data_IF_132629066979
#
_entry.id   IF_132629066979
#
_cell.length_a   1.000
_cell.length_b   1.000
_cell.length_c   1.000
_cell.angle_alpha   90.00
_cell.angle_beta   90.00
_cell.angle_gamma   90.00
#
_symmetry.space_group_name_H-M   'P 1'
#
loop_
_entity.id
_entity.type
_entity.pdbx_description
1 polymer ?
#
# COMPACT_ATOMS: atom_id res chain seq x y z
N UNK A 1 -11.21 2.26 52.38
CA UNK A 1 -10.43 1.39 52.40
C UNK A 1 -10.55 1.65 50.25
N UNK A 2 -9.64 2.55 49.52
CA UNK A 2 -10.02 3.31 48.48
C UNK A 2 -9.63 2.11 47.37
N UNK A 3 -10.64 2.44 46.19
CA UNK A 3 -10.77 0.98 44.77
C UNK A 3 -9.53 1.95 44.17
N UNK A 4 -8.24 1.25 44.36
CA UNK A 4 -7.04 1.14 43.45
C UNK A 4 -7.87 0.60 41.85
N UNK A 5 -8.46 1.56 41.30
CA UNK A 5 -8.57 1.02 39.58
C UNK A 5 -7.15 0.67 38.82
N UNK A 6 -6.92 -0.45 38.74
CA UNK A 6 -5.60 -1.25 37.74
C UNK A 6 -5.87 -0.37 36.66
N UNK A 7 -5.10 1.13 36.23
CA UNK A 7 -4.56 1.58 34.97
C UNK A 7 -3.75 1.28 33.99
N UNK A 8 -3.79 -0.45 34.67
CA UNK A 8 -3.00 -1.33 33.51
C UNK A 8 -4.60 -2.05 32.47
N UNK A 9 -5.55 -1.94 32.58
CA UNK A 9 -6.79 -2.43 31.81
C UNK A 9 -7.55 -1.55 30.75
N UNK A 10 -6.82 -0.20 30.85
CA UNK A 10 -6.81 0.93 30.04
C UNK A 10 -6.36 1.27 28.67
N UNK A 11 -5.04 0.67 28.35
CA UNK A 11 -3.96 0.38 27.24
C UNK A 11 -4.26 -0.82 26.25
N UNK A 12 -5.48 -1.59 26.21
CA UNK A 12 -6.04 -2.40 25.27
C UNK A 12 -6.85 -1.85 24.24
N UNK A 13 -6.89 -0.24 23.98
CA UNK A 13 -7.07 0.05 22.41
C UNK A 13 -6.55 -0.45 21.93
N UNK A 14 -7.43 -1.81 20.85
CA UNK A 14 -7.41 -2.26 19.76
C UNK A 14 -7.05 -0.86 18.92
N UNK A 15 -5.39 -0.59 18.49
CA UNK A 15 -5.60 0.66 17.84
C UNK A 15 -5.97 0.32 16.39
N UNK A 16 -6.79 1.18 16.03
CA UNK A 16 -8.07 0.68 14.69
C UNK A 16 -6.13 1.08 13.57
N UNK A 17 -6.49 0.57 12.26
CA UNK A 17 -5.26 0.20 11.53
C UNK A 17 -5.96 0.96 9.94
N UNK A 18 -7.21 0.87 10.13
CA UNK A 18 -7.62 0.55 8.37
C UNK A 18 -7.64 2.44 8.62
N UNK A 19 -7.57 3.31 7.89
CA UNK A 19 -7.28 4.95 7.92
C UNK A 19 -8.88 5.19 7.65
N UNK A 20 -9.83 4.30 7.04
CA UNK A 20 -11.30 4.48 6.48
C UNK A 20 -11.92 4.37 7.84
N UNK A 21 -11.84 3.38 9.15
CA UNK A 21 -12.40 4.00 10.19
C UNK A 21 -11.78 5.00 11.24
N UNK A 22 -10.85 5.88 11.00
CA UNK A 22 -10.13 6.94 11.93
C UNK A 22 -11.54 7.91 11.72
N UNK A 23 -11.67 8.64 12.77
CA UNK A 23 -12.17 9.64 12.66
C UNK A 23 -11.42 10.81 12.44
N UNK A 24 -11.40 12.09 11.82
CA UNK A 24 -10.43 13.48 11.70
C UNK A 24 -9.79 13.30 13.13
N UNK A 25 -10.24 13.51 14.15
CA UNK A 25 -9.39 13.50 15.40
C UNK A 25 -8.15 12.39 15.26
N UNK A 26 -8.49 11.48 15.57
CA UNK A 26 -7.88 9.71 15.11
C UNK A 26 -6.80 10.15 14.32
N UNK A 27 -7.02 10.92 13.53
CA UNK A 27 -5.88 10.84 12.45
C UNK A 27 -4.80 11.94 13.11
N UNK A 28 -5.25 12.75 13.43
CA UNK A 28 -4.09 13.60 14.39
C UNK A 28 -3.07 12.85 15.26
N UNK A 29 -3.99 11.77 16.73
CA UNK A 29 -3.66 11.12 17.35
C UNK A 29 -2.66 10.49 16.72
N UNK A 30 -2.91 9.46 15.70
CA UNK A 30 -1.86 8.77 14.43
C UNK A 30 -0.83 9.14 13.85
N UNK A 31 -1.05 10.38 13.40
CA UNK A 31 -0.17 11.12 12.98
C UNK A 31 1.28 11.64 14.03
N UNK A 32 1.21 11.45 14.72
CA UNK A 32 1.96 11.63 16.07
C UNK A 32 2.98 10.75 16.23
N UNK A 33 2.29 9.63 16.15
CA UNK A 33 3.03 8.58 16.38
C UNK A 33 4.17 7.83 15.21
N UNK A 34 3.95 8.60 13.98
CA UNK A 34 5.00 8.41 13.06
C UNK A 34 4.71 7.07 12.52
N UNK A 35 3.71 6.72 12.22
CA UNK A 35 2.89 4.88 11.30
C UNK A 35 3.61 5.18 10.13
N UNK A 36 4.01 4.00 9.72
CA UNK A 36 4.00 3.97 8.00
C UNK A 36 2.84 3.30 7.71
N UNK A 37 2.08 4.07 6.70
CA UNK A 37 0.88 4.65 6.01
C UNK A 37 1.05 3.56 4.62
N UNK A 38 0.73 2.16 4.79
CA UNK A 38 0.56 1.26 3.21
C UNK A 38 -0.46 1.80 1.97
N UNK A 39 -0.61 1.82 1.59
CA UNK A 39 -1.25 1.96 0.09
C UNK A 39 -1.40 0.56 -0.82
N UNK A 40 -2.60 -0.05 -0.82
CA UNK A 40 -2.56 -1.21 -1.46
C UNK A 40 -3.08 -0.58 -3.03
N UNK A 41 -2.18 -1.49 -3.61
CA UNK A 41 -2.28 -1.40 -4.98
C UNK A 41 -2.78 -2.14 -5.99
N UNK A 42 -3.90 -2.29 -6.36
CA UNK A 42 -4.07 -3.38 -7.72
C UNK A 42 -4.56 -3.28 -9.12
N UNK A 43 -5.36 -3.87 -9.52
CA UNK A 43 -5.86 -4.01 -10.92
C UNK A 43 -6.98 -5.07 -10.88
N UNK A 44 -8.16 -4.17 -12.01
CA UNK A 44 -9.14 -5.48 -11.87
C UNK A 44 -8.57 -6.03 -13.92
N UNK A 45 -8.02 -7.46 -13.98
CA UNK A 45 -7.25 -7.83 -15.47
C UNK A 45 -8.38 -9.03 -15.35
N UNK A 46 -8.07 -9.83 -16.43
CA UNK A 46 -8.13 -11.26 -16.44
C UNK A 46 -7.15 -12.12 -15.50
N UNK A 47 -7.35 -13.27 -15.28
CA UNK A 47 -6.52 -13.87 -14.78
C UNK A 47 -6.27 -15.58 -14.65
N UNK A 48 -6.86 -15.70 -16.38
CA UNK A 48 -7.36 -17.31 -16.89
C UNK A 48 -8.59 -17.43 -16.79
N UNK A 49 -9.44 -18.20 -17.50
CA UNK A 49 -11.37 -18.44 -17.14
C UNK A 49 -11.21 -18.93 -16.10
N UNK A 50 -10.84 -19.33 -14.99
CA UNK A 50 -10.91 -19.93 -13.72
C UNK A 50 -10.64 -18.96 -12.61
N UNK A 51 -10.21 -17.84 -12.55
CA UNK A 51 -10.30 -16.54 -11.70
C UNK A 51 -11.09 -15.53 -11.71
N UNK A 52 -11.42 -14.88 -10.53
CA UNK A 52 -12.03 -13.52 -10.82
C UNK A 52 -10.83 -12.58 -11.11
N UNK A 53 -11.89 -11.49 -11.77
CA UNK A 53 -10.90 -10.45 -12.08
C UNK A 53 -10.06 -9.73 -10.87
N UNK A 54 -10.81 -9.93 -9.34
CA UNK A 54 -10.37 -9.12 -8.81
C UNK A 54 -9.21 -9.93 -7.98
N UNK A 55 -8.26 -10.38 -8.51
CA UNK A 55 -7.08 -11.20 -7.71
C UNK A 55 -6.32 -10.47 -7.45
N UNK A 56 -5.76 -9.34 -7.86
CA UNK A 56 -4.97 -8.31 -7.32
C UNK A 56 -4.62 -7.35 -6.16
N UNK A 57 -6.34 -7.32 -6.30
CA UNK A 57 -6.90 -6.21 -5.37
C UNK A 57 -6.83 -7.06 -3.79
N UNK A 58 -7.46 -8.56 -3.79
CA UNK A 58 -7.97 -9.23 -2.86
C UNK A 58 -6.40 -9.37 -2.62
N UNK A 59 -4.84 -10.06 -3.44
CA UNK A 59 -3.74 -10.38 -2.73
C UNK A 59 -3.30 -8.61 -1.81
N UNK A 60 -3.17 -7.41 -2.44
CA UNK A 60 -2.42 -6.62 -2.29
C UNK A 60 -3.19 -6.06 -0.57
N UNK A 61 -4.86 -5.87 -0.61
CA UNK A 61 -5.18 -5.59 0.64
C UNK A 61 -4.95 -6.95 2.02
N UNK A 62 -5.23 -8.55 1.12
CA UNK A 62 -4.97 -9.08 2.33
C UNK A 62 -3.36 -8.99 3.00
N UNK A 63 -2.50 -8.75 2.14
CA UNK A 63 -1.17 -8.28 2.63
C UNK A 63 -0.78 -7.21 3.51
N UNK A 64 -1.53 -5.97 2.87
CA UNK A 64 -1.14 -5.08 3.75
C UNK A 64 -1.94 -5.45 5.22
N UNK A 65 -3.35 -5.57 5.43
CA UNK A 65 -4.05 -5.55 6.42
C UNK A 65 -3.11 -6.62 7.48
N UNK A 66 -2.58 -8.26 7.01
CA UNK A 66 -1.37 -8.93 7.80
C UNK A 66 -0.48 -8.04 8.30
N UNK A 67 0.27 -7.33 7.52
CA UNK A 67 1.12 -6.44 8.08
C UNK A 67 0.67 -5.59 9.44
N UNK A 68 -0.18 -5.15 8.84
CA UNK A 68 -0.89 -3.97 10.00
C UNK A 68 -1.44 -4.59 10.90
N UNK A 69 -2.05 -6.17 11.15
CA UNK A 69 -2.11 -6.28 12.08
C UNK A 69 -0.96 -7.36 12.98
N UNK A 70 0.47 -7.37 12.25
CA UNK A 70 1.44 -8.00 13.24
C UNK A 70 2.12 -6.56 13.50
N UNK A 71 1.91 -5.40 13.12
CA UNK A 71 3.04 -4.46 13.52
C UNK A 71 2.59 -3.43 14.77
N UNK A 72 1.72 -4.26 15.25
CA UNK A 72 1.13 -3.16 17.08
C UNK A 72 0.73 -2.18 17.12
N UNK A 73 0.21 -1.43 15.94
CA UNK A 73 0.02 -0.59 15.77
C UNK A 73 0.75 0.75 15.31
N UNK A 74 1.95 0.30 14.51
CA UNK A 74 3.12 1.20 13.57
C UNK A 74 2.65 1.16 11.89
N UNK A 75 1.49 0.94 11.55
CA UNK A 75 1.16 0.42 10.52
C UNK A 75 -0.54 1.09 10.55
N UNK A 76 -0.61 2.02 9.26
CA UNK A 76 -1.71 2.42 8.70
C UNK A 76 -1.79 2.04 7.20
N UNK A 77 -3.55 1.25 7.05
CA UNK A 77 -3.61 0.88 5.79
C UNK A 77 -5.05 1.51 5.07
N UNK A 78 -4.73 1.91 3.77
CA UNK A 78 -5.38 3.21 3.18
C UNK A 78 -6.15 2.20 2.43
N UNK A 79 -7.48 2.68 2.18
CA UNK A 79 -8.48 1.82 1.12
C UNK A 79 -7.20 1.51 -0.48
N UNK A 80 -7.86 0.72 -1.16
CA UNK A 80 -7.40 0.00 -2.07
C UNK A 80 -7.44 0.87 -3.36
N UNK A 81 -5.92 1.14 -4.13
CA UNK A 81 -6.18 1.70 -5.36
C UNK A 81 -6.65 0.20 -6.29
N UNK A 82 -7.77 0.44 -6.57
CA UNK A 82 -8.54 -0.80 -7.25
C UNK A 82 -8.00 -0.89 -8.91
N UNK A 83 -8.36 0.32 -9.66
CA UNK A 83 -8.20 0.52 -10.85
C UNK A 83 -6.67 0.80 -11.51
N UNK A 84 -6.25 -0.35 -11.93
CA UNK A 84 -4.54 -0.23 -12.35
C UNK A 84 -4.50 0.67 -13.86
N UNK A 85 -3.09 0.37 -14.49
CA UNK A 85 -2.51 0.33 -15.82
C UNK A 85 -3.25 -1.35 -16.76
N UNK A 86 -3.66 -1.03 -17.48
CA UNK A 86 -3.97 -2.41 -18.14
C UNK A 86 -4.10 -2.91 -19.32
N UNK A 87 -3.51 -1.46 -20.11
CA UNK A 87 -3.76 -1.43 -21.68
C UNK A 87 -2.98 -2.47 -22.62
N UNK A 88 -2.16 -2.96 -21.91
CA UNK A 88 -1.90 -4.37 -22.60
C UNK A 88 -2.72 -5.74 -22.73
N UNK A 89 -3.75 -5.92 -21.57
CA UNK A 89 -5.11 -7.07 -21.19
C UNK A 89 -6.24 -6.40 -21.86
N UNK A 90 -6.35 -5.18 -22.54
CA UNK A 90 -8.07 -4.23 -23.10
C UNK A 90 -8.74 -5.59 -24.19
N UNK A 91 -7.81 -6.75 -24.39
CA UNK A 91 -8.58 -7.87 -25.32
C UNK A 91 -9.41 -8.79 -24.50
N UNK A 92 -8.88 -9.05 -23.29
CA UNK A 92 -10.08 -9.41 -22.36
C UNK A 92 -10.87 -9.15 -21.84
N UNK A 93 -12.55 -9.41 -22.00
CA UNK A 93 -13.11 -9.26 -21.19
C UNK A 93 -13.57 -8.84 -19.65
N UNK A 94 -13.47 -7.97 -19.23
CA UNK A 94 -13.61 -7.46 -18.00
C UNK A 94 -12.78 -6.59 -17.00
N UNK A 95 -11.53 -6.74 -18.34
CA UNK A 95 -10.67 -6.20 -17.43
C UNK A 95 -10.61 -4.62 -17.96
N UNK A 96 -10.30 -3.72 -16.88
CA UNK A 96 -10.35 -2.12 -16.86
C UNK A 96 -8.63 -1.38 -16.56
N UNK A 97 -8.89 -0.25 -17.46
CA UNK A 97 -7.18 0.25 -17.96
C UNK A 97 -7.90 1.71 -16.99
N UNK A 98 -6.86 2.11 -16.53
CA UNK A 98 -6.70 3.58 -16.49
C UNK A 98 -5.34 4.42 -17.19
N UNK A 99 -5.69 5.07 -17.81
CA UNK A 99 -4.62 5.56 -18.70
C UNK A 99 -3.33 6.20 -17.77
N UNK A 100 -2.09 5.66 -18.27
CA UNK A 100 -1.00 5.65 -17.42
C UNK A 100 -0.80 7.39 -16.67
N UNK A 101 -1.10 7.89 -17.33
CA UNK A 101 -1.14 9.71 -16.56
C UNK A 101 -1.69 9.61 -15.77
N UNK A 102 -3.16 9.30 -15.54
CA UNK A 102 -4.07 8.98 -14.93
C UNK A 102 -3.67 8.82 -13.70
N UNK A 103 -3.29 7.73 -13.23
CA UNK A 103 -3.15 6.58 -12.94
C UNK A 103 -2.13 7.31 -12.00
N UNK A 104 -1.03 7.77 -12.36
CA UNK A 104 0.49 8.37 -11.70
C UNK A 104 -0.06 9.44 -11.58
N UNK A 105 -0.84 10.84 -11.33
CA UNK A 105 -1.41 11.92 -11.24
C UNK A 105 -2.45 11.33 -9.81
N UNK A 106 -3.03 10.50 -10.20
CA UNK A 106 -4.15 9.97 -9.23
C UNK A 106 -3.69 9.71 -7.88
N UNK A 107 -2.29 8.55 -7.98
CA UNK A 107 -1.83 8.00 -6.63
C UNK A 107 -0.75 9.31 -6.13
N UNK A 108 -0.31 10.23 -6.83
CA UNK A 108 0.80 11.36 -6.38
C UNK A 108 -0.79 12.45 -5.62
N UNK A 109 -1.38 12.56 -6.18
CA UNK A 109 -2.19 13.26 -5.64
C UNK A 109 -2.43 12.35 -4.25
N UNK A 110 -3.05 11.21 -3.86
CA UNK A 110 -3.51 10.11 -2.75
C UNK A 110 -1.87 10.55 -1.51
N UNK A 111 -1.29 10.60 -1.96
CA UNK A 111 0.40 10.36 -1.27
C UNK A 111 0.70 11.89 -0.74
N UNK A 112 0.50 12.66 -1.77
CA UNK A 112 0.48 14.29 -1.65
C UNK A 112 -0.59 14.41 -0.15
N UNK A 113 -1.62 14.54 -0.49
CA UNK A 113 -2.90 14.72 0.74
C UNK A 113 -2.20 14.23 2.12
N UNK A 114 -1.58 12.87 2.04
CA UNK A 114 -1.34 12.00 3.63
C UNK A 114 -0.03 13.02 3.78
N UNK A 115 1.10 13.28 2.84
CA UNK A 115 2.45 14.13 3.23
C UNK A 115 1.97 14.95 3.95
N UNK A 116 0.81 16.03 3.24
CA UNK A 116 0.59 17.33 3.77
C UNK A 116 -0.53 17.52 4.92
N UNK A 117 -1.50 16.21 5.53
CA UNK A 117 -1.53 15.88 6.74
C UNK A 117 -0.57 15.20 8.13
N UNK A 118 0.87 15.59 7.35
CA UNK A 118 2.06 14.76 8.63
C UNK A 118 2.34 13.40 8.30
N UNK A 119 2.05 12.79 7.61
CA UNK A 119 2.24 11.13 7.41
C UNK A 119 3.91 11.44 6.47
N UNK A 120 4.93 10.79 7.46
CA UNK A 120 6.21 11.14 6.70
C UNK A 120 6.58 9.26 6.23
N UNK A 121 6.18 8.51 6.15
CA UNK A 121 6.48 7.85 5.69
C UNK A 121 5.23 6.44 5.34
N UNK A 122 5.58 6.27 3.52
CA UNK A 122 4.49 5.78 2.66
C UNK A 122 4.83 4.57 1.85
N UNK A 123 4.36 3.78 2.26
CA UNK A 123 4.20 2.48 0.89
C UNK A 123 3.40 2.19 -0.18
N UNK A 124 3.56 2.13 -1.10
CA UNK A 124 2.66 1.54 -2.29
C UNK A 124 3.02 0.22 -2.23
N UNK A 125 1.87 -0.34 -2.01
CA UNK A 125 2.27 -2.22 -1.68
C UNK A 125 1.57 -2.80 -2.95
N UNK A 126 1.97 -3.02 -4.26
CA UNK A 126 1.24 -3.44 -5.22
C UNK A 126 1.39 -4.73 -5.81
N UNK A 127 -0.09 -5.28 -6.21
CA UNK A 127 -0.30 -6.73 -6.88
C UNK A 127 -0.11 -6.81 -8.41
N UNK A 128 -0.02 -5.67 -8.80
CA UNK A 128 -0.34 -5.36 -10.63
C UNK A 128 1.14 -5.16 -11.30
N UNK A 129 1.15 -6.09 -12.29
CA UNK A 129 2.88 -6.13 -12.66
C UNK A 129 3.09 -5.08 -13.47
N UNK A 130 1.96 -4.52 -14.30
CA UNK A 130 2.23 -3.11 -15.46
C UNK A 130 1.94 -2.01 -13.94
N UNK A 131 1.55 -1.95 -13.19
CA UNK A 131 1.71 -0.77 -12.19
C UNK A 131 3.17 -0.79 -11.51
N UNK A 132 3.99 -1.65 -11.55
CA UNK A 132 5.14 -1.77 -11.20
C UNK A 132 6.01 -0.62 -11.32
N UNK A 133 6.56 0.14 -12.45
CA UNK A 133 7.52 0.92 -12.92
C UNK A 133 6.65 2.28 -12.63
N UNK A 134 5.02 2.20 -12.61
CA UNK A 134 4.74 3.64 -12.21
C UNK A 134 4.96 3.77 -11.09
N UNK A 135 4.54 2.71 -10.30
CA UNK A 135 4.79 3.11 -8.70
C UNK A 135 5.89 3.81 -8.31
N UNK A 136 7.00 3.14 -8.83
CA UNK A 136 8.83 3.07 -8.89
C UNK A 136 8.54 4.90 -8.70
N UNK A 137 7.94 5.01 -10.07
CA UNK A 137 8.05 6.54 -10.20
C UNK A 137 7.61 7.44 -9.46
N UNK A 138 5.93 7.11 -8.50
CA UNK A 138 5.23 7.72 -8.08
C UNK A 138 5.44 7.80 -7.03
N UNK A 139 6.68 7.05 -5.99
CA UNK A 139 7.42 6.70 -4.86
C UNK A 139 8.39 8.39 -5.37
N UNK A 140 9.43 8.09 -5.82
CA UNK A 140 10.11 8.90 -6.10
C UNK A 140 9.86 10.57 -6.32
N UNK A 141 9.07 10.67 -6.78
CA UNK A 141 8.39 12.21 -7.35
C UNK A 141 7.94 12.85 -5.75
N UNK A 142 7.04 11.55 -5.18
CA UNK A 142 6.56 12.19 -3.96
C UNK A 142 7.87 12.48 -2.74
N UNK A 143 9.15 11.65 -2.44
CA UNK A 143 9.84 11.88 -2.44
C UNK A 143 10.84 12.85 -2.44
N UNK A 144 10.60 13.28 -3.61
CA UNK A 144 11.18 14.63 -4.30
C UNK A 144 10.52 15.89 -3.91
N UNK A 145 9.29 15.74 -3.76
CA UNK A 145 8.09 16.78 -4.15
C UNK A 145 8.15 17.38 -3.35
N UNK A 146 7.62 15.86 -1.78
CA UNK A 146 6.85 16.20 -0.42
C UNK A 146 7.82 15.95 0.33
N UNK A 147 7.48 16.45 1.80
CA UNK A 147 8.12 16.32 2.76
C UNK A 147 7.85 14.93 3.62
N UNK A 148 8.13 13.74 2.82
CA UNK A 148 7.85 12.08 3.19
C UNK A 148 8.88 11.31 2.25
N UNK A 149 9.27 10.47 3.33
CA UNK A 149 9.70 9.06 2.87
C UNK A 149 8.60 8.20 1.92
N UNK A 150 8.98 7.98 0.34
CA UNK A 150 7.76 7.27 -0.10
C UNK A 150 8.22 6.09 -0.68
N UNK A 151 8.21 4.89 -0.39
CA UNK A 151 8.57 3.48 -1.14
C UNK A 151 7.51 3.13 -2.02
N UNK A 152 7.81 1.75 -2.74
CA UNK A 152 7.01 0.72 -3.45
C UNK A 152 7.49 -0.18 -3.44
N UNK A 153 6.72 -1.07 -3.18
CA UNK A 153 7.16 -2.96 -3.34
C UNK A 153 6.00 -3.94 -4.04
N UNK A 154 6.68 -4.64 -5.15
CA UNK A 154 5.93 -5.75 -5.15
C UNK A 154 5.93 -7.05 -4.80
N UNK A 155 4.65 -6.97 -4.41
CA UNK A 155 4.68 -8.10 -3.46
C UNK A 155 5.48 -9.88 -3.96
N UNK A 156 5.33 -9.74 -4.91
CA UNK A 156 5.93 -11.34 -5.89
C UNK A 156 7.65 -11.40 -5.60
N UNK A 157 8.40 -10.05 -5.28
CA UNK A 157 9.58 -9.93 -5.47
C UNK A 157 10.26 -10.61 -3.62
N UNK A 158 9.09 -10.67 -3.16
CA UNK A 158 9.77 -10.78 -1.56
C UNK A 158 9.26 -12.79 -1.62
N UNK A 159 8.35 -13.52 -2.29
CA UNK A 159 7.64 -14.37 -2.47
C UNK A 159 9.01 -15.82 -2.45
N UNK A 160 9.84 -15.24 -3.35
CA UNK A 160 11.32 -16.43 -3.66
C UNK A 160 12.34 -16.33 -2.71
N UNK A 161 12.06 -16.21 -1.50
CA UNK A 161 13.44 -16.33 -0.89
C UNK A 161 15.15 -16.28 -1.23
N UNK A 162 14.54 -16.47 -2.62
CA UNK A 162 16.20 -16.54 -3.61
C UNK A 162 16.59 -14.69 -3.95
N UNK A 163 17.05 -14.09 -3.74
CA UNK A 163 18.41 -13.35 -4.10
C UNK A 163 18.77 -14.03 -4.75
N UNK A 164 17.79 -13.33 -6.39
CA UNK A 164 18.83 -13.90 -7.78
C UNK A 164 20.29 -12.98 -7.56
N UNK A 165 21.19 -14.01 -7.31
CA UNK A 165 22.55 -13.18 -7.66
C UNK A 165 22.84 -13.27 -8.72
N UNK A 166 23.54 -12.34 -9.37
CA UNK A 166 23.52 -11.94 -10.73
C UNK A 166 25.54 -12.05 -10.83
N UNK A 167 25.89 -12.25 -12.06
CA UNK A 167 27.21 -12.24 -12.18
C UNK A 167 27.57 -10.95 -12.23
N UNK A 168 29.08 -10.88 -12.71
CA UNK A 168 30.00 -10.10 -13.50
C UNK A 168 29.52 -9.24 -14.79
N UNK A 169 28.54 -10.23 -15.24
CA UNK A 169 27.92 -10.37 -16.96
C UNK A 169 26.54 -10.14 -16.80
N UNK A 170 25.59 -10.08 -16.04
CA UNK A 170 24.46 -10.19 -15.53
C UNK A 170 23.37 -11.19 -15.41
N UNK A 171 24.43 -12.61 -15.55
CA UNK A 171 23.93 -13.41 -15.62
C UNK A 171 23.38 -14.32 -14.32
N UNK A 172 22.23 -14.49 -14.25
CA UNK A 172 21.94 -15.46 -12.96
C UNK A 172 22.26 -16.22 -12.35
N UNK A 173 23.26 -16.29 -11.28
CA UNK A 173 23.86 -17.55 -10.30
C UNK A 173 22.77 -18.53 -9.36
#
# INVERSE_FOLDING_TARGET
GPFHHDKRESLIMTTKHRYRELTWPEVNDTVLRAPTVLIPVGAIEQHGPHRPLDVDNVLTEHICEEVARRSEGDVIVMPAIHYGYNDHNMDFPGTISIKMQHFIDYCVDVGASLASQGFRHILFVNAHGSNAPLCDLIARRLTVDEDCLCGAVNHWLHRSGVRRRYDAKGRIL
#
